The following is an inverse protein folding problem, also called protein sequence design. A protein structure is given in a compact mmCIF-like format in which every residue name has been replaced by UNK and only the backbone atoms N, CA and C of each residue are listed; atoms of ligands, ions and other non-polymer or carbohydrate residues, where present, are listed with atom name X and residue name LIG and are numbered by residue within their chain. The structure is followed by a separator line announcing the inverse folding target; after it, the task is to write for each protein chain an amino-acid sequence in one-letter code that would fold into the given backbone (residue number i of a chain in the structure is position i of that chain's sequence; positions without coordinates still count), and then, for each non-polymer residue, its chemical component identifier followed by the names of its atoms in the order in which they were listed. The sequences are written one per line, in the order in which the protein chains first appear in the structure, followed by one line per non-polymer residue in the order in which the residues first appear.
data_IF_863259860998
#
_entry.id   IF_863259860998
#
_cell.length_a   1.000
_cell.length_b   1.000
_cell.length_c   1.000
_cell.angle_alpha   90.00
_cell.angle_beta   90.00
_cell.angle_gamma   90.00
#
_symmetry.space_group_name_H-M   'P 1'
#
loop_
_entity.id
_entity.type
_entity.pdbx_description
1 polymer ?
#
# COMPACT_ATOMS: atom_id res chain seq x y z
N UNK A 1 -19.33 -6.07 -6.86
CA UNK A 1 -18.95 -5.23 -7.91
C UNK A 1 -17.59 -4.69 -7.35
N UNK A 2 -17.17 -4.27 -6.49
CA UNK A 2 -15.85 -4.17 -6.00
C UNK A 2 -15.11 -5.29 -5.64
N UNK A 3 -16.39 -5.96 -4.94
CA UNK A 3 -15.28 -7.36 -4.33
C UNK A 3 -14.66 -8.44 -5.27
N UNK A 4 -15.04 -8.42 -6.52
CA UNK A 4 -14.43 -9.12 -8.00
C UNK A 4 -12.96 -8.28 -7.58
N UNK A 5 -12.82 -7.13 -7.66
CA UNK A 5 -11.60 -6.15 -8.15
C UNK A 5 -10.89 -6.43 -6.91
N UNK A 6 -10.84 -6.64 -5.61
CA UNK A 6 -10.39 -6.84 -4.42
C UNK A 6 -9.95 -7.61 -4.15
N UNK A 7 -10.24 -9.00 -4.78
CA UNK A 7 -10.34 -10.15 -5.08
C UNK A 7 -8.80 -10.61 -6.24
N UNK A 8 -8.94 -9.65 -7.00
CA UNK A 8 -8.45 -10.06 -8.11
C UNK A 8 -6.28 -10.21 -8.00
N UNK A 9 -5.94 -9.17 -6.65
CA UNK A 9 -4.80 -9.66 -6.62
C UNK A 9 -4.51 -9.51 -5.07
N UNK A 10 -3.52 -10.27 -4.94
CA UNK A 10 -3.18 -10.75 -3.86
C UNK A 10 -2.54 -9.47 -2.74
N UNK A 11 -2.39 -8.51 -3.08
CA UNK A 11 -1.87 -7.01 -2.13
C UNK A 11 -3.00 -6.47 -2.18
N UNK A 12 -4.60 -6.78 -2.49
CA UNK A 12 -6.04 -6.48 -2.28
C UNK A 12 -6.51 -6.74 -1.33
N UNK A 13 -6.24 -8.11 -1.69
CA UNK A 13 -6.90 -9.76 -0.32
C UNK A 13 -6.18 -9.21 0.80
N UNK A 14 -5.13 -8.94 0.74
CA UNK A 14 -4.66 -8.70 1.44
C UNK A 14 -4.57 -7.72 2.95
N UNK A 15 -5.89 -6.80 2.74
CA UNK A 15 -6.34 -6.20 3.67
C UNK A 15 -5.64 -4.61 4.01
N UNK A 16 -4.43 -4.96 3.68
CA UNK A 16 -3.29 -3.80 3.92
C UNK A 16 -2.69 -3.15 3.44
N UNK A 17 -1.94 -2.04 3.94
CA UNK A 17 -1.57 -0.71 3.44
C UNK A 17 -0.12 -0.36 4.70
N UNK A 18 0.86 0.33 3.99
CA UNK A 18 2.12 0.73 4.62
C UNK A 18 2.26 2.18 4.37
N UNK A 19 2.30 3.31 5.35
CA UNK A 19 3.61 4.26 4.89
C UNK A 19 4.64 4.37 4.56
N UNK A 20 4.92 5.21 3.49
CA UNK A 20 6.48 5.09 2.85
C UNK A 20 7.57 5.76 3.93
N UNK A 21 6.96 6.93 4.79
CA UNK A 21 8.07 7.88 5.43
C UNK A 21 8.34 6.64 7.03
N UNK A 22 7.21 5.81 7.77
CA UNK A 22 7.44 6.13 8.97
C UNK A 22 7.24 4.37 9.37
N UNK A 23 6.97 3.49 7.81
CA UNK A 23 7.16 1.92 7.78
C UNK A 23 5.63 1.49 8.67
N UNK A 24 4.52 2.73 9.28
CA UNK A 24 3.66 2.31 9.74
C UNK A 24 2.58 0.99 9.26
N UNK A 25 2.46 0.13 9.84
CA UNK A 25 1.38 -0.34 8.81
C UNK A 25 -0.16 -0.68 9.70
N UNK A 26 -1.70 -0.82 8.28
CA UNK A 26 -2.73 -0.36 8.53
C UNK A 26 -3.47 -1.37 8.25
N UNK A 27 -4.13 -2.43 8.94
CA UNK A 27 -5.37 -3.35 8.20
C UNK A 27 -6.92 -2.76 7.79
N UNK A 28 -6.94 -2.58 6.67
CA UNK A 28 -8.15 -1.83 6.09
C UNK A 28 -9.14 -2.42 4.86
N UNK A 29 -10.31 -2.47 4.72
CA UNK A 29 -10.79 -3.36 3.86
C UNK A 29 -10.63 -2.26 2.68
N UNK A 30 -10.26 -2.83 1.61
CA UNK A 30 -9.93 -2.81 0.13
C UNK A 30 -10.28 -2.64 -0.31
N UNK A 31 -12.22 -2.99 -0.41
CA UNK A 31 -12.95 -3.01 -1.52
C UNK A 31 -13.69 -1.30 -0.66
N UNK A 32 -14.00 -0.92 0.71
CA UNK A 32 -14.54 0.02 1.12
C UNK A 32 -13.32 1.32 0.57
N UNK A 33 -11.72 1.27 0.82
CA UNK A 33 -10.63 1.93 0.58
C UNK A 33 -10.78 2.86 -1.33
N UNK A 34 -11.29 1.31 -1.61
CA UNK A 34 -11.23 1.58 -3.22
C UNK A 34 -12.54 2.66 -3.60
N UNK A 35 -13.08 2.64 -2.78
CA UNK A 35 -15.40 3.57 -3.27
C UNK A 35 -14.63 4.69 -1.74
N UNK A 36 -13.73 4.90 -1.01
CA UNK A 36 -13.49 5.71 0.08
C UNK A 36 -12.69 7.06 0.27
N UNK A 37 -11.71 6.05 -0.13
CA UNK A 37 -10.18 6.35 -0.42
C UNK A 37 -9.30 5.91 0.48
N UNK A 38 -7.76 5.64 0.25
CA UNK A 38 -7.05 5.11 1.07
C UNK A 38 -6.52 5.99 2.76
N UNK A 39 -6.40 5.37 3.42
CA UNK A 39 -5.96 6.09 4.90
C UNK A 39 -4.96 6.98 4.26
N UNK A 40 -4.13 7.90 5.21
CA UNK A 40 -3.23 8.84 5.22
C UNK A 40 -2.20 8.51 6.53
N UNK A 41 -0.88 8.74 6.23
CA UNK A 41 -0.12 8.34 7.44
C UNK A 41 1.19 9.41 7.35
N UNK A 42 1.67 10.11 8.26
CA UNK A 42 2.70 11.61 7.76
C UNK A 42 2.51 12.37 6.26
N UNK A 43 1.24 12.81 6.60
CA UNK A 43 0.69 13.24 5.51
C UNK A 43 0.46 13.02 4.19
N UNK A 44 0.94 11.66 4.14
CA UNK A 44 0.64 11.02 2.67
C UNK A 44 -0.26 9.98 2.72
N UNK A 45 -0.74 9.72 1.71
CA UNK A 45 -1.59 8.36 1.45
C UNK A 45 -1.06 6.98 1.45
N UNK A 46 -1.44 6.09 2.24
CA UNK A 46 -0.36 4.84 2.62
C UNK A 46 -0.86 4.13 0.96
N UNK A 47 0.31 3.21 0.68
CA UNK A 47 0.21 2.23 -0.46
C UNK A 47 0.19 0.81 0.45
N UNK A 48 -0.74 0.12 -0.68
CA UNK A 48 -0.54 -1.75 -0.78
C UNK A 48 0.41 -2.23 -0.98
N UNK A 49 1.61 -1.51 -1.39
CA UNK A 49 2.53 -2.26 -1.71
C UNK A 49 3.67 -2.65 -0.49
N UNK A 50 4.21 -3.57 -0.24
CA UNK A 50 4.51 -4.50 0.38
C UNK A 50 5.80 -3.77 0.92
N UNK A 51 6.53 -3.25 1.98
CA UNK A 51 7.83 -2.80 1.98
C UNK A 51 8.99 -3.54 1.46
N UNK A 52 8.81 -4.67 1.37
CA UNK A 52 10.24 -5.83 0.51
C UNK A 52 10.35 -5.46 -0.84
N UNK A 53 9.13 -4.77 -1.65
CA UNK A 53 9.10 -4.47 -2.83
C UNK A 53 9.75 -2.96 -3.33
N UNK A 54 9.84 -2.01 -2.19
CA UNK A 54 10.47 -0.91 -2.15
C UNK A 54 11.39 -0.81 -2.07
N UNK A 55 12.16 -0.55 -3.35
CA UNK A 55 13.87 -0.74 -4.24
C UNK A 55 14.43 1.14 -3.13
N UNK A 56 14.98 0.73 -2.15
CA UNK A 56 15.67 1.73 -1.57
C UNK A 56 16.26 2.47 -2.73
N UNK A 57 15.81 3.45 -2.74
CA UNK A 57 16.56 4.38 -3.60
C UNK A 57 18.06 4.87 -3.05
N UNK A 58 19.43 4.10 -2.98
CA UNK A 58 20.65 4.22 -2.18
C UNK A 58 21.24 3.49 -2.88
N UNK A 59 22.10 3.10 -4.07
CA UNK A 59 23.01 3.17 -4.37
C UNK A 59 23.08 2.90 -5.51
N UNK A 60 23.27 3.85 -6.81
CA UNK A 60 23.87 3.84 -8.34
C UNK A 60 24.22 5.06 -8.50
N UNK A 61 25.26 5.18 -7.82
CA UNK A 61 26.27 6.50 -8.52
C UNK A 61 27.51 5.71 -8.36
N UNK A 62 27.97 4.75 -9.83
CA UNK A 62 29.52 4.30 -9.92
C UNK A 62 29.65 3.77 -11.00
N UNK A 63 30.24 4.52 -12.28
CA UNK A 63 29.99 3.63 -13.46
C UNK A 63 30.22 4.66 -15.19
#
# INVERSE_FOLDING_TARGET
MYSEMAESHPSLVRGQVWCRTCRRTQQVDSAECLQSGWPKCCGHTMTIDHPDTWVEKGQTENG
#
